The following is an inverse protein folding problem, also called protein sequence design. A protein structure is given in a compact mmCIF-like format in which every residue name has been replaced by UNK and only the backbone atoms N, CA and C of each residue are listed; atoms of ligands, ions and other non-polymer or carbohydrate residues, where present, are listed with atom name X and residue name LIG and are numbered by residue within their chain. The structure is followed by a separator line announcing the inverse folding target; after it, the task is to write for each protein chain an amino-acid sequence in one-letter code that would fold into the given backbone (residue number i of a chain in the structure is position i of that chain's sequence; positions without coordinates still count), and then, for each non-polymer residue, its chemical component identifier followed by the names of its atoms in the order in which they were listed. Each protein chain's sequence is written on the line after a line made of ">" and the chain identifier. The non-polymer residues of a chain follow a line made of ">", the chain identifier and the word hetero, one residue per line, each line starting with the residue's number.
data_IF_773397855956
#
_entry.id   IF_773397855956
#
_cell.length_a   1.000
_cell.length_b   1.000
_cell.length_c   1.000
_cell.angle_alpha   90.00
_cell.angle_beta   90.00
_cell.angle_gamma   90.00
#
_symmetry.space_group_name_H-M   'P 1'
#
loop_
_entity.id
_entity.type
_entity.pdbx_description
1 polymer ?
#
# COMPACT_ATOMS: atom_id res chain seq x y z
N UNK A 1 -12.04 1.48 7.76
CA UNK A 1 -11.01 1.45 8.73
C UNK A 1 -10.62 -0.24 9.46
N UNK A 2 -9.68 -0.93 8.69
CA UNK A 2 -9.34 -2.52 9.10
C UNK A 2 -7.98 -1.67 10.34
N UNK A 3 -8.24 -2.30 10.79
CA UNK A 3 -7.31 -2.67 12.35
C UNK A 3 -6.01 -3.45 11.32
N UNK A 4 -4.57 -3.40 12.34
CA UNK A 4 -4.13 -4.52 12.55
C UNK A 4 -4.39 -5.96 13.04
N UNK A 5 -5.13 -5.85 13.96
CA UNK A 5 -5.50 -6.94 14.63
C UNK A 5 -6.74 -7.57 13.20
N UNK A 6 -7.48 -6.73 12.39
CA UNK A 6 -8.19 -7.55 11.30
C UNK A 6 -7.18 -8.21 9.97
N UNK A 7 -6.04 -7.74 9.75
CA UNK A 7 -5.35 -7.37 8.85
C UNK A 7 -4.38 -9.05 9.05
N UNK A 8 -3.95 -8.82 10.34
CA UNK A 8 -3.13 -10.01 11.04
C UNK A 8 -4.14 -11.25 10.75
N UNK A 9 -5.52 -11.53 10.81
CA UNK A 9 -6.40 -12.38 10.68
C UNK A 9 -6.76 -12.60 9.24
N UNK A 10 -6.88 -11.80 8.46
CA UNK A 10 -6.93 -11.93 7.05
C UNK A 10 -5.71 -12.71 6.59
N UNK A 11 -4.40 -12.20 6.74
CA UNK A 11 -3.53 -12.85 6.16
C UNK A 11 -3.16 -13.92 6.53
N UNK A 12 -3.34 -14.26 7.71
CA UNK A 12 -3.40 -16.18 8.35
C UNK A 12 -3.99 -16.69 7.46
N UNK A 13 -5.74 -16.00 7.73
CA UNK A 13 -6.49 -17.09 6.61
C UNK A 13 -6.19 -17.59 5.25
N UNK A 14 -5.55 -16.38 4.67
CA UNK A 14 -4.98 -16.44 2.85
C UNK A 14 -3.98 -16.98 3.34
N UNK A 15 -3.11 -17.49 4.16
CA UNK A 15 -2.48 -18.30 3.85
C UNK A 15 -2.48 -20.03 4.45
N UNK A 16 -3.50 -20.08 4.84
CA UNK A 16 -4.33 -21.16 5.45
C UNK A 16 -3.79 -21.84 6.76
N UNK A 17 -3.14 -20.81 7.40
CA UNK A 17 -1.99 -20.53 9.12
C UNK A 17 -3.31 -21.18 9.95
N UNK A 18 -2.86 -22.00 10.67
CA UNK A 18 -3.36 -22.19 12.38
C UNK A 18 -2.96 -20.89 13.08
N UNK A 19 -3.65 -20.45 14.10
CA UNK A 19 -3.48 -19.82 14.95
C UNK A 19 -1.89 -19.50 15.66
N UNK A 20 -1.68 -20.83 16.18
CA UNK A 20 -0.38 -21.58 16.73
C UNK A 20 0.37 -21.48 15.91
N UNK A 21 0.52 -21.77 14.52
CA UNK A 21 1.43 -21.34 13.39
C UNK A 21 2.19 -19.99 12.89
N UNK A 22 1.00 -18.88 13.16
CA UNK A 22 1.47 -17.35 12.71
C UNK A 22 1.96 -16.90 14.48
N UNK A 23 2.10 -17.59 15.49
CA UNK A 23 2.49 -17.07 16.67
C UNK A 23 3.60 -18.02 16.60
N UNK A 24 4.10 -19.10 15.71
CA UNK A 24 5.51 -19.84 15.98
C UNK A 24 6.86 -18.73 16.47
N UNK A 25 7.58 -19.55 17.49
CA UNK A 25 8.52 -18.45 17.69
C UNK A 25 8.36 -17.59 18.52
N UNK A 26 7.24 -16.68 19.35
CA UNK A 26 6.99 -15.80 20.05
C UNK A 26 6.65 -16.56 21.03
N UNK A 27 6.57 -15.65 22.36
CA UNK A 27 6.14 -15.72 23.89
C UNK A 27 5.03 -15.76 24.02
N UNK A 28 3.97 -15.75 22.78
CA UNK A 28 2.52 -15.22 22.61
C UNK A 28 1.50 -16.65 22.81
N UNK A 29 0.73 -16.88 23.46
CA UNK A 29 -0.10 -17.90 23.43
C UNK A 29 -1.48 -18.12 22.38
N UNK A 30 -1.97 -19.32 22.27
CA UNK A 30 -2.82 -19.24 21.06
C UNK A 30 -4.13 -18.58 21.80
N UNK A 31 -4.18 -18.91 23.31
CA UNK A 31 -5.64 -17.69 23.57
C UNK A 31 -5.61 -16.16 23.56
N UNK A 32 -4.30 -15.78 24.05
CA UNK A 32 -3.68 -14.44 23.86
C UNK A 32 -4.02 -13.79 22.28
N UNK A 33 -3.05 -14.49 21.54
CA UNK A 33 -3.47 -14.06 19.83
C UNK A 33 -4.69 -14.21 19.26
N UNK A 34 -6.01 -15.58 20.07
CA UNK A 34 -6.98 -15.30 19.38
C UNK A 34 -7.79 -13.80 19.96
N UNK A 35 -7.53 -13.41 21.29
CA UNK A 35 -7.87 -12.29 21.43
C UNK A 35 -7.16 -10.74 20.46
N UNK A 36 -5.89 -11.23 20.34
CA UNK A 36 -5.28 -10.02 19.28
C UNK A 36 -6.09 -9.67 18.10
N UNK A 37 -6.26 -10.83 17.79
CA UNK A 37 -7.46 -10.93 16.13
C UNK A 37 -8.71 -10.66 16.18
N UNK A 38 -8.96 -10.79 17.25
CA UNK A 38 -10.67 -10.09 17.53
C UNK A 38 -10.41 -8.41 17.87
N UNK A 39 -9.22 -7.72 18.32
CA UNK A 39 -9.05 -6.81 18.54
C UNK A 39 -9.20 -5.74 20.09
N UNK A 40 -9.37 -7.41 20.88
CA UNK A 40 -9.81 -7.48 22.28
C UNK A 40 -8.06 -6.90 23.00
N UNK A 41 -7.43 -7.58 22.27
CA UNK A 41 -5.96 -7.56 23.22
C UNK A 41 -4.71 -6.92 21.63
N UNK A 42 -4.13 -5.93 22.66
CA UNK A 42 -2.80 -5.03 21.70
C UNK A 42 -1.99 -5.99 21.66
N UNK A 43 -0.83 -5.68 20.09
CA UNK A 43 0.25 -6.30 19.76
C UNK A 43 1.30 -5.53 20.37
N UNK A 44 2.53 -5.71 20.79
CA UNK A 44 3.69 -4.93 20.60
C UNK A 44 4.50 -5.02 19.13
N UNK A 45 4.69 -3.68 19.07
CA UNK A 45 5.21 -3.50 17.62
C UNK A 45 6.51 -4.81 17.54
N UNK A 46 7.46 -5.17 18.62
CA UNK A 46 8.23 -6.18 18.28
C UNK A 46 7.75 -7.41 17.73
N UNK A 47 6.61 -7.48 18.24
CA UNK A 47 6.02 -8.72 18.07
C UNK A 47 5.21 -8.92 17.12
N UNK A 48 4.57 -7.97 16.53
CA UNK A 48 4.44 -7.77 15.24
C UNK A 48 5.47 -8.21 14.27
N UNK A 49 6.59 -7.11 14.45
CA UNK A 49 7.54 -7.60 13.61
C UNK A 49 8.18 -8.73 13.19
N UNK A 50 8.46 -9.06 14.19
CA UNK A 50 8.75 -10.85 14.38
C UNK A 50 7.54 -11.99 14.15
N UNK A 51 6.40 -11.58 13.96
CA UNK A 51 5.18 -12.54 13.26
C UNK A 51 5.40 -12.32 11.85
N UNK A 52 5.28 -11.31 11.68
CA UNK A 52 5.95 -10.93 9.91
C UNK A 52 6.74 -11.55 9.35
N UNK A 53 7.93 -11.49 10.07
CA UNK A 53 9.21 -12.15 10.10
C UNK A 53 9.21 -13.58 9.46
N UNK A 54 9.11 -14.26 10.54
CA UNK A 54 8.61 -15.54 11.38
C UNK A 54 7.89 -16.53 10.08
N UNK A 55 6.30 -15.29 9.28
CA UNK A 55 6.07 -16.19 8.51
C UNK A 55 6.31 -15.61 7.25
N UNK A 56 7.04 -14.76 7.03
CA UNK A 56 7.88 -15.04 5.39
C UNK A 56 6.18 -13.54 4.72
N UNK A 57 6.04 -12.89 5.61
CA UNK A 57 4.97 -11.91 5.26
C UNK A 57 5.73 -10.46 4.84
N UNK A 58 5.53 -10.31 3.97
CA UNK A 58 6.35 -8.99 2.99
C UNK A 58 5.87 -7.74 3.91
N UNK A 59 6.73 -7.14 4.94
CA UNK A 59 6.10 -5.71 5.46
C UNK A 59 5.21 -4.77 4.70
N UNK A 60 5.77 -4.41 3.27
CA UNK A 60 6.02 -3.49 2.64
C UNK A 60 3.94 -3.47 2.43
N UNK A 61 3.95 -5.15 1.63
CA UNK A 61 2.48 -6.45 1.34
C UNK A 61 1.98 -5.56 2.41
N UNK A 62 2.18 -6.01 3.47
CA UNK A 62 1.21 -5.85 4.53
C UNK A 62 0.98 -4.60 5.43
N UNK A 63 1.44 -3.34 5.44
CA UNK A 63 1.20 -2.79 5.91
C UNK A 63 0.43 -1.25 4.65
N UNK A 64 0.81 -1.60 3.42
CA UNK A 64 0.34 -0.72 2.62
C UNK A 64 -1.58 -1.22 2.21
N UNK A 65 -1.99 -2.41 2.81
CA UNK A 65 -2.81 -3.22 2.90
C UNK A 65 -4.03 -2.03 4.33
N UNK A 66 -3.75 -1.86 5.22
CA UNK A 66 -4.13 -0.94 6.08
C UNK A 66 -3.08 0.94 6.53
N UNK A 67 -2.47 1.15 5.40
CA UNK A 67 -1.88 2.34 5.68
C UNK A 67 -3.49 3.46 5.49
N UNK A 68 -3.78 3.69 4.86
CA UNK A 68 -5.09 4.59 4.65
C UNK A 68 -5.61 4.29 5.79
N UNK A 69 -6.23 3.20 6.14
CA UNK A 69 -7.03 3.53 7.43
C UNK A 69 -6.56 3.89 8.35
N UNK A 70 -5.12 4.06 8.93
CA UNK A 70 -4.51 5.07 9.94
C UNK A 70 -4.25 6.34 9.39
N UNK A 71 -4.49 7.17 8.15
CA UNK A 71 -4.35 8.08 7.53
C UNK A 71 -3.05 8.30 6.70
N UNK A 72 -2.47 7.23 6.91
CA UNK A 72 -1.13 7.28 5.56
C UNK A 72 -1.70 6.96 4.23
N UNK A 73 -1.48 8.35 3.38
CA UNK A 73 -2.08 7.93 2.19
C UNK A 73 -0.57 8.21 1.54
N UNK A 74 -0.10 7.55 0.13
CA UNK A 74 0.97 7.33 -0.09
C UNK A 74 0.61 8.18 -1.73
N UNK A 75 0.22 9.85 -1.36
CA UNK A 75 0.35 10.44 -2.76
C UNK A 75 0.94 10.58 -3.81
N UNK A 76 2.55 10.10 -3.89
CA UNK A 76 3.33 9.73 -4.95
C UNK A 76 2.86 8.52 -5.35
N UNK A 77 2.48 7.13 -4.83
CA UNK A 77 1.69 6.21 -5.79
C UNK A 77 0.49 6.52 -5.69
N UNK A 78 -0.26 6.88 -5.25
CA UNK A 78 -1.67 7.58 -6.01
C UNK A 78 -1.45 8.27 -6.97
N UNK A 79 -0.63 9.45 -7.04
CA UNK A 79 -0.17 10.50 -8.36
C UNK A 79 0.22 9.77 -9.74
N UNK A 80 1.06 8.82 -9.09
CA UNK A 80 1.73 8.02 -10.53
C UNK A 80 0.93 7.08 -11.19
N UNK A 81 -0.29 6.68 -10.18
CA UNK A 81 -1.29 5.22 -10.72
C UNK A 81 -2.41 6.37 -11.28
N UNK A 82 -2.65 7.73 -11.22
CA UNK A 82 -3.84 8.33 -11.57
C UNK A 82 -3.09 9.29 -13.05
N UNK A 83 -1.55 9.44 -12.75
CA UNK A 83 -0.87 9.83 -14.10
C UNK A 83 -0.53 8.31 -15.13
N UNK A 84 -0.38 6.90 -14.91
CA UNK A 84 -0.53 6.03 -16.04
C UNK A 84 -1.98 5.73 -16.52
N UNK A 85 -3.18 6.13 -15.70
CA UNK A 85 -4.47 5.99 -16.15
C UNK A 85 -4.75 7.34 -17.08
N UNK A 86 -4.80 8.08 -17.18
CA UNK A 86 -4.78 8.66 -17.84
C UNK A 86 -3.77 8.67 -19.19
N UNK A 87 -2.67 8.33 -18.90
CA UNK A 87 -1.99 7.98 -20.69
C UNK A 87 -2.39 7.09 -21.16
N UNK A 88 -2.90 5.69 -20.58
CA UNK A 88 -3.79 4.63 -21.19
C UNK A 88 -4.63 4.84 -21.67
N UNK A 89 -5.76 6.39 -21.61
CA UNK A 89 -7.13 6.90 -21.79
C UNK A 89 -6.32 8.09 -23.17
N UNK A 90 -5.01 8.20 -22.98
CA UNK A 90 -4.97 9.18 -23.92
C UNK A 90 -5.53 10.26 -23.29
N UNK A 91 -5.81 10.88 -22.36
CA UNK A 91 -6.47 12.15 -21.63
C UNK A 91 -5.76 13.05 -21.27
N UNK A 92 -4.92 14.09 -22.28
CA UNK A 92 -4.26 14.79 -22.49
C UNK A 92 -4.47 16.13 -20.97
N UNK A 93 -5.81 16.58 -21.43
CA UNK A 93 -6.10 17.70 -20.25
C UNK A 93 -6.05 16.76 -19.00
N UNK A 94 -6.50 15.45 -18.45
CA UNK A 94 -6.59 14.56 -17.10
C UNK A 94 -4.87 14.66 -17.16
N UNK A 95 -4.30 14.51 -17.53
CA UNK A 95 -2.73 14.80 -17.47
C UNK A 95 -2.38 15.61 -17.36
N UNK A 96 -2.56 16.44 -17.68
CA UNK A 96 -2.12 18.23 -17.56
C UNK A 96 -2.35 18.76 -16.28
N UNK A 97 -3.78 18.08 -15.53
CA UNK A 97 -4.39 18.33 -14.24
C UNK A 97 -3.45 17.77 -13.30
N UNK A 98 -2.78 16.43 -13.77
CA UNK A 98 -2.02 15.17 -12.50
C UNK A 98 -0.63 16.26 -12.29
N UNK A 99 -0.26 16.41 -13.45
CA UNK A 99 1.18 17.14 -13.59
C UNK A 99 1.54 18.24 -13.02
N UNK A 100 -0.13 19.54 -12.86
CA UNK A 100 -0.22 20.54 -12.12
C UNK A 100 -0.35 20.17 -10.35
N UNK A 101 -0.88 18.93 -9.84
CA UNK A 101 -0.97 18.63 -8.90
C UNK A 101 0.88 18.26 -8.42
N UNK A 102 1.43 17.36 -9.33
CA UNK A 102 2.61 16.92 -9.43
C UNK A 102 3.58 17.87 -8.15
N UNK A 103 3.63 19.25 -9.77
CA UNK A 103 4.29 20.23 -9.24
C UNK A 103 4.31 21.21 -7.99
N UNK A 104 2.89 21.11 -7.29
CA UNK A 104 2.29 21.94 -6.46
C UNK A 104 2.57 21.16 -4.75
N UNK A 105 3.20 19.72 -5.24
CA UNK A 105 3.10 18.89 -4.06
C UNK A 105 5.20 18.79 -3.84
N UNK A 106 4.88 18.49 -2.43
CA UNK A 106 6.80 17.79 -2.18
C UNK A 106 6.75 16.01 -2.40
N UNK A 107 6.27 16.22 -4.17
CA UNK A 107 7.10 14.58 -4.57
C UNK A 107 8.21 14.77 -5.63
N UNK A 108 8.96 13.44 -5.07
CA UNK A 108 10.53 12.85 -5.82
C UNK A 108 10.49 14.11 -7.39
N UNK A 109 11.50 14.03 -7.53
CA UNK A 109 11.93 14.74 -9.00
C UNK A 109 11.36 14.14 -10.20
N UNK A 110 11.79 12.12 -10.00
CA UNK A 110 11.14 11.45 -10.88
C UNK A 110 9.96 11.25 -11.23
N UNK A 111 8.99 11.75 -10.24
CA UNK A 111 7.15 11.60 -10.42
C UNK A 111 7.35 12.86 -11.40
N UNK A 112 8.27 14.06 -11.21
CA UNK A 112 7.78 15.43 -12.15
C UNK A 112 8.67 15.51 -13.77
N UNK A 113 9.45 14.24 -13.90
CA UNK A 113 10.12 13.53 -15.08
C UNK A 113 9.55 12.68 -15.75
N UNK A 114 8.40 12.06 -14.92
CA UNK A 114 7.22 10.80 -15.95
C UNK A 114 6.61 12.03 -16.23
N UNK A 115 5.85 12.69 -15.19
CA UNK A 115 4.38 13.49 -15.63
C UNK A 115 5.11 14.35 -17.21
N UNK A 116 5.90 14.65 -17.27
CA UNK A 116 6.80 15.70 -18.40
C UNK A 116 6.61 14.75 -19.80
N UNK A 117 7.30 13.38 -19.86
CA UNK A 117 7.10 12.27 -20.64
C UNK A 117 6.05 12.15 -21.01
N UNK A 118 4.89 12.53 -20.23
CA UNK A 118 3.68 11.55 -20.33
C UNK A 118 3.11 12.47 -20.77
N UNK A 119 3.05 14.10 -20.52
CA UNK A 119 2.34 15.12 -21.65
C UNK A 119 2.89 15.43 -22.55
N UNK A 120 4.26 15.09 -22.96
CA UNK A 120 5.18 15.11 -24.31
C UNK A 120 4.48 14.48 -25.09
N UNK A 121 4.43 12.73 -25.04
CA UNK A 121 4.40 11.97 -25.62
C UNK A 121 2.52 12.01 -26.16
N UNK A 122 1.74 12.54 -25.43
CA UNK A 122 0.03 12.47 -24.89
C UNK A 122 0.11 13.63 -26.59
N UNK A 123 0.90 15.11 -26.18
CA UNK A 123 0.86 16.23 -27.16
C UNK A 123 1.10 16.05 -28.75
N UNK A 124 2.39 15.46 -28.96
CA UNK A 124 2.88 14.75 -30.19
C UNK A 124 2.76 13.74 -31.08
N UNK A 125 2.01 12.66 -30.08
CA UNK A 125 1.17 11.61 -30.71
C UNK A 125 -0.61 12.14 -31.36
N UNK A 126 -0.50 13.03 -31.88
CA UNK A 126 -1.21 13.80 -32.67
C UNK A 126 -1.43 13.37 -34.49
N UNK A 127 -0.16 12.36 -34.44
CA UNK A 127 0.49 12.07 -35.62
C UNK A 127 0.45 10.63 -35.88
N UNK A 128 -0.39 10.01 -36.06
CA UNK A 128 -0.75 8.86 -36.81
C UNK A 128 -1.53 8.02 -35.74
N UNK A 129 -2.21 7.27 -35.70
CA UNK A 129 -3.03 6.53 -37.08
C UNK A 129 -4.36 6.72 -37.17
#
# INVERSE_FOLDING_TARGET
>A
MMKISEALKKERVKRNLLQKDMIRGLKISKSHYSLIEKGVHRIYADDLMKMLANNKIDYSSFFDEIANDYGYEDDVKKLTHELDLAFYKRDLKKTREIKKKIAESDTPIELKYHADLVEAELANSKVGY
#
